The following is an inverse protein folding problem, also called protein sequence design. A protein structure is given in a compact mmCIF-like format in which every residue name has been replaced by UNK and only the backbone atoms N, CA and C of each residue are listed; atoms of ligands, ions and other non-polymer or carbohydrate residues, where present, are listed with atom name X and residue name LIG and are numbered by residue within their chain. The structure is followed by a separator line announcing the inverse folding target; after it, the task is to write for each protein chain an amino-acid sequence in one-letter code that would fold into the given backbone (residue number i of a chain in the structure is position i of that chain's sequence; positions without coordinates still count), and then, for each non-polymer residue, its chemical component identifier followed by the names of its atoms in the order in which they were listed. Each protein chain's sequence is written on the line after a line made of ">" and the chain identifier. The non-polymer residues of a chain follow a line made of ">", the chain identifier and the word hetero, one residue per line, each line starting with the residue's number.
data_IF_322407623823
#
_entry.id   IF_322407623823
#
_cell.length_a   1.000
_cell.length_b   1.000
_cell.length_c   1.000
_cell.angle_alpha   90.00
_cell.angle_beta   90.00
_cell.angle_gamma   90.00
#
_symmetry.space_group_name_H-M   'P 1'
#
loop_
_entity.id
_entity.type
_entity.pdbx_description
1 polymer ?
#
# COMPACT_ATOMS: atom_id res chain seq x y z
N UNK A 1 52.40 17.19 -21.26
CA UNK A 1 51.51 18.43 -22.04
C UNK A 1 50.37 18.96 -21.15
N UNK A 2 50.61 19.83 -20.92
CA UNK A 2 48.88 19.72 -19.68
C UNK A 2 47.61 19.91 -20.93
N UNK A 3 47.49 18.93 -20.70
CA UNK A 3 45.52 18.91 -21.15
C UNK A 3 44.58 19.53 -20.12
N UNK A 4 44.54 20.16 -19.97
CA UNK A 4 43.58 20.56 -19.08
C UNK A 4 41.84 20.25 -19.35
N UNK A 5 41.62 19.29 -18.62
CA UNK A 5 40.17 18.16 -19.30
C UNK A 5 39.43 19.29 -18.94
N UNK A 6 39.42 20.30 -17.75
CA UNK A 6 38.28 21.34 -17.19
C UNK A 6 38.43 22.52 -18.24
N UNK A 7 38.58 22.88 -19.07
CA UNK A 7 38.82 23.91 -19.98
C UNK A 7 37.90 23.68 -21.38
N UNK A 8 36.37 24.84 -20.90
CA UNK A 8 35.63 24.86 -22.21
C UNK A 8 36.78 24.22 -23.60
N UNK A 9 36.42 23.38 -24.74
CA UNK A 9 36.98 23.80 -26.06
C UNK A 9 36.39 22.59 -27.20
N UNK A 10 36.76 23.26 -28.21
CA UNK A 10 36.50 22.03 -29.20
C UNK A 10 37.13 20.63 -28.93
N UNK A 11 36.76 19.51 -28.98
CA UNK A 11 37.02 18.19 -29.22
C UNK A 11 36.46 17.53 -30.48
N UNK A 12 37.65 16.73 -30.37
CA UNK A 12 37.01 15.62 -31.61
C UNK A 12 37.56 14.04 -31.04
N UNK A 13 38.32 13.69 -30.41
CA UNK A 13 38.40 12.13 -29.28
C UNK A 13 37.47 12.41 -28.18
N UNK A 14 37.17 13.09 -27.48
CA UNK A 14 36.07 12.84 -26.46
C UNK A 14 35.61 14.27 -25.30
N UNK A 15 34.62 14.24 -24.52
CA UNK A 15 33.57 15.17 -23.98
C UNK A 15 33.62 14.37 -22.70
N UNK A 16 33.44 15.46 -22.02
CA UNK A 16 33.33 15.18 -20.18
C UNK A 16 31.76 16.06 -20.13
N UNK A 17 30.46 15.44 -19.52
CA UNK A 17 29.52 16.15 -19.04
C UNK A 17 29.56 15.79 -17.48
N UNK A 18 29.34 16.81 -16.74
CA UNK A 18 29.14 16.74 -15.21
C UNK A 18 27.86 17.31 -15.10
N UNK A 19 27.13 16.56 -13.86
CA UNK A 19 25.95 17.33 -12.97
C UNK A 19 26.60 18.14 -11.85
N UNK A 20 26.24 19.24 -11.77
CA UNK A 20 26.59 19.45 -10.28
C UNK A 20 25.60 19.96 -9.89
N UNK A 21 25.21 19.88 -8.10
CA UNK A 21 24.35 20.71 -7.62
C UNK A 21 25.04 22.58 -7.07
N UNK A 22 24.04 23.31 -6.84
CA UNK A 22 24.23 24.47 -6.62
C UNK A 22 25.21 24.95 -5.56
N UNK A 23 25.83 23.98 -4.74
CA UNK A 23 27.15 23.85 -3.55
C UNK A 23 28.44 23.38 -4.69
N UNK A 24 28.45 23.22 -5.53
CA UNK A 24 29.24 23.02 -6.54
C UNK A 24 30.04 21.56 -6.57
N UNK A 25 29.07 20.76 -6.15
CA UNK A 25 29.61 19.01 -5.84
C UNK A 25 29.28 18.40 -6.85
N UNK A 26 29.90 17.51 -7.73
CA UNK A 26 29.60 17.24 -8.75
C UNK A 26 28.87 15.61 -8.36
N UNK A 27 27.78 15.29 -8.79
CA UNK A 27 27.07 13.90 -8.51
C UNK A 27 26.94 12.79 -9.78
N UNK A 28 27.14 13.56 -10.85
CA UNK A 28 26.87 12.98 -12.06
C UNK A 28 28.20 13.42 -13.15
N UNK A 29 28.82 11.92 -13.49
CA UNK A 29 29.85 12.18 -14.83
C UNK A 29 29.25 11.36 -16.16
N UNK A 30 29.24 12.10 -17.03
CA UNK A 30 29.37 11.11 -18.57
C UNK A 30 30.25 11.34 -19.52
N UNK A 31 31.13 10.66 -19.69
CA UNK A 31 32.38 10.66 -20.90
C UNK A 31 31.76 10.06 -22.15
N UNK A 32 32.13 10.90 -23.12
CA UNK A 32 31.80 10.48 -24.87
C UNK A 32 33.41 10.28 -25.35
N UNK A 33 33.55 9.16 -25.50
CA UNK A 33 35.59 8.80 -26.52
C UNK A 33 35.16 7.94 -27.51
N UNK A 34 36.31 8.03 -28.71
CA UNK A 34 35.86 7.27 -29.40
C UNK A 34 36.37 5.49 -28.86
N UNK A 35 36.33 5.10 -28.05
CA UNK A 35 36.78 3.76 -27.66
C UNK A 35 36.53 4.06 -26.32
N UNK A 36 36.80 2.41 -26.00
CA UNK A 36 36.56 2.30 -24.17
C UNK A 36 37.74 2.79 -23.92
N UNK A 37 38.81 2.47 -24.18
CA UNK A 37 40.08 2.68 -23.27
C UNK A 37 40.22 4.49 -23.26
N UNK A 38 40.00 5.11 -24.14
CA UNK A 38 39.99 6.28 -24.20
C UNK A 38 38.81 7.01 -22.90
N UNK A 39 37.90 6.13 -23.15
CA UNK A 39 36.75 6.77 -21.76
C UNK A 39 36.96 7.03 -20.46
N UNK A 40 37.62 5.53 -20.23
CA UNK A 40 38.37 5.36 -19.58
C UNK A 40 39.38 6.15 -18.64
N UNK A 41 40.21 5.91 -19.82
CA UNK A 41 41.40 7.15 -19.44
C UNK A 41 41.18 8.59 -18.80
N UNK A 42 39.79 8.69 -19.62
CA UNK A 42 39.32 10.25 -19.44
C UNK A 42 38.62 10.36 -18.38
N UNK A 43 37.78 9.48 -17.77
CA UNK A 43 37.29 9.66 -16.43
C UNK A 43 38.11 9.43 -15.15
N UNK A 44 39.50 8.44 -15.28
CA UNK A 44 40.45 8.40 -14.27
C UNK A 44 41.07 9.66 -14.05
N UNK A 45 41.44 10.53 -15.00
CA UNK A 45 42.10 11.79 -15.34
C UNK A 45 40.77 12.73 -14.27
N UNK A 46 39.59 12.69 -14.94
CA UNK A 46 38.89 13.80 -14.16
C UNK A 46 38.77 13.90 -12.85
N UNK A 47 38.25 12.18 -12.61
CA UNK A 47 38.07 11.72 -10.75
C UNK A 47 39.76 12.18 -10.27
N UNK A 48 40.81 12.13 -10.56
CA UNK A 48 41.85 12.31 -10.45
C UNK A 48 42.27 14.06 -10.17
N UNK A 49 42.13 14.53 -11.30
CA UNK A 49 42.03 16.51 -11.34
C UNK A 49 41.02 16.76 -10.44
N UNK A 50 39.70 16.28 -10.05
CA UNK A 50 38.76 16.93 -9.15
C UNK A 50 38.89 16.23 -7.34
N UNK A 51 40.16 15.30 -7.67
CA UNK A 51 40.10 15.10 -6.42
C UNK A 51 38.67 14.10 -5.92
N UNK A 52 38.01 13.90 -6.73
CA UNK A 52 36.71 12.66 -6.31
C UNK A 52 37.88 11.57 -6.03
N UNK A 53 37.41 10.62 -5.07
CA UNK A 53 38.04 9.27 -4.74
C UNK A 53 37.32 8.46 -5.89
N UNK A 54 37.73 8.05 -6.49
CA UNK A 54 37.07 6.50 -7.77
C UNK A 54 35.39 5.52 -6.60
N UNK A 55 36.20 5.16 -5.52
CA UNK A 55 35.29 4.46 -4.77
C UNK A 55 34.10 5.26 -4.78
N UNK A 56 33.92 6.54 -4.89
CA UNK A 56 32.67 7.46 -4.32
C UNK A 56 31.58 7.20 -5.45
N UNK A 57 32.02 6.91 -6.48
CA UNK A 57 31.32 6.85 -8.24
C UNK A 57 31.37 5.28 -8.75
N UNK A 58 29.90 5.09 -8.64
CA UNK A 58 29.14 4.08 -10.07
C UNK A 58 29.24 3.96 -11.12
N UNK A 59 29.45 3.27 -11.80
CA UNK A 59 29.46 3.45 -13.16
C UNK A 59 28.08 2.35 -13.71
N UNK A 60 27.26 3.09 -14.10
CA UNK A 60 25.65 2.90 -14.19
C UNK A 60 25.20 1.99 -15.56
N UNK A 61 26.14 2.50 -16.38
CA UNK A 61 25.63 2.51 -18.15
C UNK A 61 27.45 2.71 -18.82
N UNK A 62 27.50 1.91 -19.61
CA UNK A 62 28.16 2.12 -20.55
C UNK A 62 27.98 1.63 -21.83
N UNK A 63 28.82 1.99 -22.95
CA UNK A 63 28.71 1.09 -24.83
C UNK A 63 28.71 1.75 -25.72
N UNK A 64 28.34 1.24 -26.82
CA UNK A 64 28.71 2.08 -27.69
C UNK A 64 26.73 3.03 -28.01
N UNK A 65 27.13 4.24 -28.18
CA UNK A 65 25.93 4.85 -28.51
C UNK A 65 25.73 5.13 -29.81
N UNK A 66 24.53 4.91 -30.37
CA UNK A 66 24.20 5.20 -31.84
C UNK A 66 24.21 6.96 -32.11
N UNK A 67 25.40 7.22 -32.84
CA UNK A 67 24.98 8.70 -33.20
C UNK A 67 25.04 8.94 -34.86
N UNK A 68 24.26 8.53 -35.25
CA UNK A 68 24.01 8.62 -36.52
C UNK A 68 22.92 9.57 -36.89
N UNK A 69 23.40 10.33 -38.00
CA UNK A 69 23.27 12.02 -38.16
C UNK A 69 22.92 13.04 -37.40
N UNK A 70 24.47 13.14 -36.02
CA UNK A 70 24.34 13.98 -35.07
C UNK A 70 25.64 14.25 -36.21
N UNK A 71 25.81 15.71 -36.18
CA UNK A 71 27.10 16.80 -36.22
C UNK A 71 27.91 16.71 -34.94
N UNK A 72 27.49 16.94 -33.81
CA UNK A 72 28.37 17.48 -32.85
C UNK A 72 27.36 16.79 -31.31
N UNK A 73 28.02 16.40 -29.98
CA UNK A 73 28.06 16.53 -28.94
C UNK A 73 28.26 17.43 -27.97
N UNK A 74 27.16 18.61 -27.48
CA UNK A 74 27.30 19.71 -26.60
C UNK A 74 26.20 19.30 -25.63
N UNK A 75 26.36 20.24 -24.77
CA UNK A 75 25.01 20.22 -23.66
C UNK A 75 23.74 20.96 -23.88
N UNK A 76 23.47 21.45 -25.23
CA UNK A 76 22.22 21.95 -25.95
C UNK A 76 21.96 20.37 -26.63
N UNK A 77 22.54 19.53 -27.36
CA UNK A 77 22.07 18.44 -28.41
C UNK A 77 21.84 17.65 -27.04
N UNK A 78 22.26 17.58 -25.92
CA UNK A 78 21.93 16.72 -24.98
C UNK A 78 20.77 17.18 -24.39
N UNK A 79 19.96 17.59 -24.45
CA UNK A 79 18.74 18.62 -23.92
C UNK A 79 17.90 17.60 -22.88
N UNK A 80 18.04 16.08 -23.78
CA UNK A 80 17.06 15.54 -22.57
C UNK A 80 17.81 15.08 -21.39
N UNK A 81 19.23 15.05 -21.34
CA UNK A 81 19.89 14.47 -20.28
C UNK A 81 20.05 16.61 -19.12
N UNK A 82 20.15 17.02 -20.01
CA UNK A 82 19.97 18.57 -19.10
C UNK A 82 18.57 18.48 -18.39
N UNK A 83 17.70 18.16 -18.85
CA UNK A 83 15.90 18.08 -18.78
C UNK A 83 15.83 17.22 -16.95
N UNK A 84 16.42 15.59 -17.53
CA UNK A 84 16.87 15.09 -16.56
C UNK A 84 17.77 15.34 -15.44
N UNK A 85 18.20 15.89 -15.45
CA UNK A 85 19.31 16.29 -14.23
C UNK A 85 18.94 17.34 -13.50
N UNK A 86 18.35 18.42 -14.46
CA UNK A 86 17.34 19.31 -14.21
C UNK A 86 16.30 19.15 -12.36
N UNK A 87 15.67 17.88 -13.55
CA UNK A 87 14.81 17.14 -12.51
C UNK A 87 14.98 16.44 -10.62
N UNK A 88 16.36 16.44 -11.16
CA UNK A 88 17.67 15.83 -9.86
C UNK A 88 17.92 17.52 -9.10
N UNK A 89 17.45 18.16 -9.44
CA UNK A 89 18.33 19.84 -8.96
C UNK A 89 19.71 19.68 -9.21
N UNK A 90 20.77 18.68 -10.65
CA UNK A 90 21.44 19.29 -10.67
C UNK A 90 21.73 20.11 -11.79
N UNK A 91 22.60 20.80 -12.31
CA UNK A 91 22.93 21.67 -13.47
C UNK A 91 23.91 20.56 -14.55
N UNK A 92 23.59 20.55 -15.31
CA UNK A 92 24.55 19.79 -16.58
C UNK A 92 25.15 20.90 -16.95
N UNK A 93 26.78 20.87 -17.32
CA UNK A 93 28.03 21.29 -17.30
C UNK A 93 28.66 20.07 -18.53
N UNK A 94 29.56 20.83 -19.39
CA UNK A 94 30.38 20.25 -20.46
C UNK A 94 32.17 20.98 -20.25
N UNK A 95 33.13 19.93 -20.66
CA UNK A 95 34.49 20.79 -21.15
C UNK A 95 34.65 21.00 -22.36
N UNK A 96 33.36 20.93 -23.09
CA UNK A 96 33.79 21.04 -24.66
C UNK A 96 32.72 21.04 -25.43
N UNK A 97 33.06 21.08 -26.95
CA UNK A 97 31.89 20.56 -27.56
C UNK A 97 32.55 19.26 -28.49
N UNK A 98 31.89 18.06 -28.80
CA UNK A 98 32.55 16.91 -29.27
C UNK A 98 32.29 16.75 -30.82
N UNK A 99 32.77 17.40 -32.01
CA UNK A 99 32.47 16.94 -33.30
C UNK A 99 32.68 15.66 -33.67
N UNK A 100 31.58 15.06 -34.28
CA UNK A 100 31.73 13.70 -34.59
C UNK A 100 32.06 12.77 -35.77
N UNK A 101 32.32 13.92 -36.95
CA UNK A 101 32.96 13.55 -37.83
C UNK A 101 32.61 12.92 -38.92
N UNK A 102 31.22 12.45 -38.75
CA UNK A 102 30.04 11.34 -39.81
C UNK A 102 30.56 10.06 -39.08
N UNK A 103 31.08 9.66 -37.77
CA UNK A 103 31.08 8.82 -37.10
C UNK A 103 29.16 8.22 -36.48
N UNK A 104 29.34 6.78 -37.18
CA UNK A 104 27.91 6.26 -36.31
C UNK A 104 27.62 6.05 -34.97
N UNK A 105 28.68 5.72 -34.14
CA UNK A 105 28.86 4.91 -32.93
C UNK A 105 29.77 6.17 -31.96
N UNK A 106 29.70 6.05 -30.67
CA UNK A 106 30.48 6.20 -30.29
C UNK A 106 30.74 5.67 -28.26
N UNK A 107 31.58 5.67 -28.02
CA UNK A 107 31.61 5.18 -26.52
C UNK A 107 31.28 6.06 -25.32
N UNK A 108 30.41 5.62 -24.69
CA UNK A 108 30.27 6.26 -23.66
C UNK A 108 30.21 5.58 -22.47
N UNK A 109 30.69 6.39 -21.36
CA UNK A 109 30.57 6.05 -19.96
C UNK A 109 30.09 6.87 -19.05
N UNK A 110 28.80 6.73 -18.02
CA UNK A 110 28.17 6.93 -17.11
C UNK A 110 28.44 6.42 -15.82
N UNK A 111 28.92 7.37 -15.12
CA UNK A 111 29.05 7.31 -13.73
C UNK A 111 28.42 8.43 -12.23
N UNK A 112 27.64 7.67 -11.53
CA UNK A 112 26.86 8.34 -10.56
C UNK A 112 27.97 8.46 -9.17
N UNK A 113 27.20 9.30 -8.52
CA UNK A 113 28.15 9.23 -6.75
C UNK A 113 27.07 8.34 -6.15
N UNK A 114 27.23 7.64 -5.35
CA UNK A 114 26.80 6.89 -4.56
C UNK A 114 25.45 7.32 -3.54
N UNK A 115 25.76 8.59 -3.44
CA UNK A 115 24.51 9.54 -2.84
C UNK A 115 23.93 9.94 -3.58
N UNK A 116 23.61 10.40 -5.38
CA UNK A 116 23.11 10.50 -6.06
C UNK A 116 22.36 9.11 -6.58
N UNK A 117 23.01 7.97 -6.79
CA UNK A 117 22.41 7.10 -6.92
C UNK A 117 21.71 6.25 -5.47
N UNK A 118 21.51 6.82 -4.47
CA UNK A 118 20.71 6.08 -3.99
C UNK A 118 19.57 6.95 -3.50
N UNK A 119 19.63 8.43 -3.83
CA UNK A 119 18.52 9.04 -4.11
C UNK A 119 17.43 8.95 -5.54
N UNK A 120 18.22 8.81 -6.22
CA UNK A 120 17.54 7.86 -7.76
C UNK A 120 16.39 6.44 -6.87
N UNK A 121 17.22 5.95 -6.49
CA UNK A 121 16.81 5.03 -6.00
C UNK A 121 15.67 4.61 -4.85
N UNK A 122 15.99 6.04 -4.53
CA UNK A 122 14.64 5.75 -2.87
C UNK A 122 13.46 6.85 -3.86
N UNK A 123 13.71 7.16 -5.11
CA UNK A 123 12.80 8.08 -5.94
C UNK A 123 11.85 7.18 -7.09
N UNK A 124 12.41 6.04 -7.37
CA UNK A 124 12.18 5.10 -8.04
C UNK A 124 11.04 4.05 -7.32
N UNK A 125 11.06 3.61 -6.08
CA UNK A 125 10.96 2.79 -5.57
C UNK A 125 9.40 2.69 -4.69
N UNK A 126 8.30 3.68 -4.56
CA UNK A 126 7.43 3.79 -4.17
C UNK A 126 5.93 3.47 -5.04
N UNK A 127 6.01 2.75 -6.15
CA UNK A 127 4.84 2.56 -6.85
C UNK A 127 3.71 2.66 -5.82
N UNK A 128 2.65 3.46 -6.35
CA UNK A 128 1.33 3.29 -5.34
C UNK A 128 0.76 2.03 -6.70
N UNK A 129 -0.37 0.84 -6.55
CA UNK A 129 -0.87 0.00 -6.52
C UNK A 129 -2.71 0.76 -6.81
N UNK A 130 -3.40 0.61 -7.60
CA UNK A 130 -4.40 0.98 -7.60
C UNK A 130 -5.59 0.25 -7.04
N UNK A 131 -5.82 0.56 -5.42
CA UNK A 131 -7.01 -0.64 -4.64
C UNK A 131 -7.93 -1.00 -5.64
N UNK A 132 -7.89 -2.34 -5.28
CA UNK A 132 -9.17 -3.52 -6.24
C UNK A 132 -9.31 -3.75 -4.63
N UNK A 133 -10.83 -4.63 -5.09
CA UNK A 133 -11.29 -5.85 -4.43
C UNK A 133 -11.65 -6.93 -5.01
N UNK A 134 -10.78 -7.97 -5.23
CA UNK A 134 -10.77 -9.62 -5.75
C UNK A 134 -11.59 -10.47 -4.48
N UNK A 135 -13.08 -10.69 -5.08
CA UNK A 135 -13.30 -11.78 -4.32
C UNK A 135 -13.23 -13.21 -4.81
N UNK A 136 -12.75 -13.58 -5.97
CA UNK A 136 -12.50 -15.14 -6.50
C UNK A 136 -11.73 -15.95 -6.09
N UNK A 137 -10.78 -15.44 -5.00
CA UNK A 137 -10.53 -16.04 -4.25
C UNK A 137 -10.78 -16.49 -2.85
N UNK A 138 -11.80 -15.85 -2.46
CA UNK A 138 -12.31 -16.16 -1.19
C UNK A 138 -12.91 -17.43 -1.43
N UNK A 139 -12.96 -18.49 0.00
CA UNK A 139 -14.03 -19.37 0.55
C UNK A 139 -15.02 -19.28 0.80
N UNK A 140 -16.23 -18.66 0.39
CA UNK A 140 -17.66 -18.52 0.93
C UNK A 140 -18.36 -19.24 -0.41
N UNK A 141 -19.83 -19.28 0.32
CA UNK A 141 -20.54 -19.86 -0.52
C UNK A 141 -20.77 -18.81 -1.80
N UNK A 142 -21.32 -19.44 -2.91
CA UNK A 142 -21.45 -18.81 -4.09
C UNK A 142 -22.14 -17.25 -3.97
N UNK A 143 -23.70 -17.90 -3.57
CA UNK A 143 -24.47 -16.74 -2.93
C UNK A 143 -23.71 -15.29 -1.85
N UNK A 144 -23.16 -15.44 -1.54
CA UNK A 144 -22.48 -14.35 -0.75
C UNK A 144 -21.01 -13.81 -1.07
N UNK A 145 -20.34 -14.54 -1.99
CA UNK A 145 -19.77 -13.84 -3.10
C UNK A 145 -20.46 -12.65 -4.00
N UNK A 146 -21.69 -13.47 -5.03
CA UNK A 146 -21.93 -12.28 -5.81
C UNK A 146 -22.74 -11.26 -5.14
N UNK A 147 -23.33 -11.40 -3.92
CA UNK A 147 -23.73 -10.81 -2.84
C UNK A 147 -22.47 -8.81 -2.62
N UNK A 148 -20.96 -10.10 -2.51
CA UNK A 148 -20.24 -9.11 -1.72
C UNK A 148 -19.53 -8.33 -3.46
N UNK A 149 -20.05 -8.85 -4.27
CA UNK A 149 -19.27 -8.16 -5.74
C UNK A 149 -19.79 -6.66 -5.68
N UNK A 150 -20.88 -6.43 -5.15
CA UNK A 150 -20.63 -4.31 -4.72
C UNK A 150 -19.96 -3.97 -4.60
N UNK A 151 -18.69 -4.61 -3.63
CA UNK A 151 -17.84 -4.28 -3.12
C UNK A 151 -16.90 -4.33 -3.99
N UNK A 152 -16.62 -4.14 -5.23
CA UNK A 152 -15.57 -3.80 -6.13
C UNK A 152 -15.96 -2.73 -6.40
N UNK A 153 -17.04 -2.02 -6.41
CA UNK A 153 -16.91 -0.72 -6.94
C UNK A 153 -16.48 0.33 -6.08
N UNK A 154 -16.00 0.23 -4.58
CA UNK A 154 -15.50 0.74 -3.52
C UNK A 154 -16.60 2.05 -3.53
N UNK A 155 -17.83 1.75 -3.20
CA UNK A 155 -18.60 2.82 -3.10
C UNK A 155 -19.25 2.27 -1.62
N UNK A 156 -20.01 3.43 -0.84
CA UNK A 156 -19.99 3.85 0.18
C UNK A 156 -21.30 2.44 0.60
N UNK A 157 -21.35 1.53 1.76
CA UNK A 157 -21.73 0.81 1.34
C UNK A 157 -22.49 0.01 3.45
N UNK A 158 -24.35 0.21 2.90
CA UNK A 158 -24.58 -0.65 3.97
C UNK A 158 -24.52 -2.15 3.89
N UNK A 159 -24.15 -2.69 5.06
CA UNK A 159 -23.49 -4.23 5.12
C UNK A 159 -24.79 -5.04 6.34
N UNK A 160 -25.90 -5.17 5.93
CA UNK A 160 -26.96 -5.92 6.68
C UNK A 160 -26.37 -7.98 6.83
N UNK A 161 -25.85 -7.44 7.86
CA UNK A 161 -25.04 -8.98 8.55
C UNK A 161 -25.89 -10.13 9.38
N UNK A 162 -26.91 -10.56 8.81
CA UNK A 162 -27.34 -11.35 9.77
C UNK A 162 -26.57 -12.86 10.04
N UNK A 163 -25.86 -13.02 8.69
CA UNK A 163 -24.77 -13.91 8.23
C UNK A 163 -23.50 -14.07 9.48
N UNK A 164 -23.41 -12.94 10.42
CA UNK A 164 -22.20 -12.39 11.00
C UNK A 164 -21.22 -13.10 10.18
N UNK A 165 -20.89 -12.75 9.10
CA UNK A 165 -19.45 -12.82 8.17
C UNK A 165 -18.62 -11.88 8.64
N UNK A 166 -17.50 -12.08 8.94
CA UNK A 166 -16.28 -11.57 9.15
C UNK A 166 -15.76 -10.82 8.22
N UNK A 167 -16.45 -9.85 8.08
CA UNK A 167 -16.21 -8.44 6.71
C UNK A 167 -14.67 -8.30 6.86
N UNK A 168 -13.87 -7.38 7.92
CA UNK A 168 -12.89 -7.05 7.71
C UNK A 168 -11.72 -8.01 7.29
N UNK A 169 -12.05 -9.36 7.95
CA UNK A 169 -10.87 -10.77 7.39
C UNK A 169 -11.40 -10.68 5.73
N UNK A 170 -12.49 -10.68 5.75
CA UNK A 170 -13.07 -11.01 3.77
C UNK A 170 -12.38 -9.99 3.10
N UNK A 171 -12.66 -8.51 3.70
CA UNK A 171 -11.41 -7.35 2.86
C UNK A 171 -10.00 -7.59 2.68
N UNK A 172 -9.43 -8.14 4.23
CA UNK A 172 -8.56 -8.28 3.83
C UNK A 172 -7.39 -9.30 3.46
N UNK A 173 -8.47 -10.86 3.35
CA UNK A 173 -8.12 -11.48 1.99
C UNK A 173 -8.46 -11.02 0.32
N UNK A 174 -9.04 -10.20 0.15
CA UNK A 174 -9.53 -10.28 -1.22
C UNK A 174 -8.99 -8.27 -1.34
N UNK A 175 -8.86 -7.46 -0.55
CA UNK A 175 -7.74 -6.71 -1.00
C UNK A 175 -7.11 -6.56 -1.90
N UNK A 176 -6.44 -5.73 -2.99
CA UNK A 176 -4.95 -5.60 -3.28
C UNK A 176 -5.14 -4.51 -3.55
N UNK A 177 -3.30 -4.12 -4.17
CA UNK A 177 -3.11 -2.73 -4.56
C UNK A 177 -2.05 -2.17 -2.93
N UNK A 178 -1.47 -1.06 -3.18
CA UNK A 178 -0.60 -0.45 -2.24
C UNK A 178 -0.98 1.44 -2.38
N UNK A 179 -0.83 2.06 -1.22
CA UNK A 179 -1.23 2.47 -1.07
C UNK A 179 0.13 3.70 -0.51
N UNK A 180 0.07 5.41 -0.58
CA UNK A 180 1.18 5.64 -0.04
C UNK A 180 0.31 6.54 1.47
N UNK A 181 0.81 6.50 2.54
CA UNK A 181 0.35 7.65 3.10
C UNK A 181 1.47 8.24 4.31
N UNK A 182 1.58 9.32 4.37
CA UNK A 182 2.62 9.91 5.27
C UNK A 182 2.90 9.41 6.78
N UNK A 183 4.11 9.11 7.45
CA UNK A 183 3.82 8.92 8.90
C UNK A 183 3.05 10.20 9.67
N UNK A 184 3.65 11.55 9.50
CA UNK A 184 3.14 12.93 9.35
C UNK A 184 2.66 13.64 8.93
N UNK A 185 1.51 14.60 8.47
CA UNK A 185 1.02 14.80 7.72
C UNK A 185 1.27 16.57 7.86
N UNK A 186 1.79 16.81 7.15
CA UNK A 186 2.51 18.72 7.87
C UNK A 186 1.40 19.77 6.88
N UNK A 187 0.55 20.73 7.50
CA UNK A 187 -0.05 21.83 6.50
C UNK A 187 0.32 22.67 7.34
N UNK A 188 1.00 23.34 6.96
CA UNK A 188 1.28 25.18 7.50
C UNK A 188 1.68 24.41 9.17
N UNK A 189 0.97 25.04 9.96
CA UNK A 189 1.55 24.68 11.83
C UNK A 189 0.92 23.45 11.91
N UNK A 190 0.56 22.59 11.70
CA UNK A 190 -0.69 21.46 11.63
C UNK A 190 0.65 20.46 11.58
N UNK A 191 0.66 19.30 12.50
CA UNK A 191 0.91 18.24 12.19
C UNK A 191 0.18 17.48 12.65
N UNK A 192 -0.26 16.30 11.86
CA UNK A 192 -0.89 15.33 12.24
C UNK A 192 -0.61 13.53 11.97
N UNK A 193 -0.64 13.19 12.65
CA UNK A 193 0.16 11.64 12.80
C UNK A 193 -1.27 10.98 11.91
N UNK A 194 -0.60 10.50 11.07
CA UNK A 194 -1.85 9.20 10.29
C UNK A 194 -1.58 8.14 10.12
N UNK A 195 -0.29 7.99 10.55
CA UNK A 195 0.86 6.05 10.30
C UNK A 195 0.06 5.64 11.69
N UNK A 196 -0.51 4.65 11.67
CA UNK A 196 -0.20 3.99 13.04
C UNK A 196 -0.06 2.14 12.83
N UNK A 197 0.46 2.17 13.56
CA UNK A 197 1.15 0.32 13.36
C UNK A 197 0.03 -0.31 14.09
N UNK A 198 -0.85 -0.40 14.66
CA UNK A 198 -2.01 -1.02 14.77
C UNK A 198 -3.41 -1.18 13.98
N UNK A 199 -3.10 -0.46 13.02
CA UNK A 199 -3.96 -0.05 11.64
C UNK A 199 -3.81 -0.39 10.52
N UNK A 200 -1.97 0.21 9.75
CA UNK A 200 -1.37 -0.37 8.65
C UNK A 200 -0.89 -1.24 8.69
N UNK A 201 -0.56 -2.03 7.27
CA UNK A 201 0.45 -3.02 7.66
C UNK A 201 1.02 -2.30 6.58
N UNK A 202 2.86 -2.36 6.61
CA UNK A 202 3.62 -1.49 5.77
C UNK A 202 4.09 -2.60 4.69
N UNK A 203 4.43 -1.82 3.69
CA UNK A 203 5.00 -2.93 2.87
C UNK A 203 6.12 -2.46 2.52
N UNK A 204 6.11 -1.38 2.48
CA UNK A 204 8.00 -0.29 2.23
C UNK A 204 8.09 0.63 2.99
N UNK A 205 8.85 1.14 3.83
CA UNK A 205 9.21 2.41 3.84
C UNK A 205 10.52 3.66 3.49
N UNK A 206 10.10 4.35 2.97
CA UNK A 206 10.19 5.29 2.67
C UNK A 206 10.46 6.98 3.04
N UNK A 207 10.49 8.28 2.15
CA UNK A 207 10.30 9.98 2.97
C UNK A 207 8.24 9.25 3.37
N UNK A 208 7.76 8.42 2.31
CA UNK A 208 6.55 8.30 2.71
C UNK A 208 6.36 7.12 3.14
N UNK A 209 5.25 6.07 3.59
CA UNK A 209 5.40 4.37 3.89
C UNK A 209 4.43 4.10 2.93
N UNK A 210 4.80 3.15 2.09
CA UNK A 210 3.86 1.74 1.35
C UNK A 210 2.87 1.17 2.47
N UNK A 211 1.71 1.25 2.21
CA UNK A 211 1.08 0.39 3.00
C UNK A 211 0.15 -0.72 1.86
N UNK A 212 -0.09 -1.74 2.74
CA UNK A 212 -1.68 -2.19 2.26
C UNK A 212 -2.58 -1.42 2.50
N UNK A 213 -3.60 -1.57 1.75
CA UNK A 213 -5.04 -0.11 1.73
C UNK A 213 -5.74 -0.47 3.22
N UNK A 214 -5.48 0.57 3.86
CA UNK A 214 -5.87 -0.12 5.61
C UNK A 214 -7.52 -0.72 5.20
N UNK A 215 -7.66 -1.25 5.98
CA UNK A 215 -8.81 -1.84 6.91
C UNK A 215 -9.15 -1.31 8.23
N UNK A 216 -9.63 -0.16 8.57
CA UNK A 216 -10.10 0.18 9.80
C UNK A 216 -11.67 -0.07 10.07
N UNK A 217 -11.24 -0.98 11.05
CA UNK A 217 -12.68 -1.42 12.28
C UNK A 217 -12.95 -0.27 13.27
N UNK A 218 -14.27 0.48 13.19
CA UNK A 218 -14.54 0.88 14.43
C UNK A 218 -15.99 0.12 15.07
N UNK A 219 -16.13 -0.12 16.53
CA UNK A 219 -17.10 -1.28 16.88
C UNK A 219 -17.96 -0.40 17.79
N UNK A 220 -19.02 0.12 17.57
CA UNK A 220 -19.84 1.23 19.04
C UNK A 220 -19.92 0.63 20.52
N UNK A 221 -19.79 -1.06 20.50
CA UNK A 221 -19.58 -1.65 21.28
C UNK A 221 -18.12 -1.50 22.32
N UNK A 222 -17.23 -1.08 21.98
CA UNK A 222 -15.87 -1.44 22.00
C UNK A 222 -15.45 -0.01 22.03
N UNK A 223 -15.76 0.33 20.95
CA UNK A 223 -14.70 1.90 20.15
C UNK A 223 -15.45 3.26 21.73
N UNK A 224 -14.99 4.53 21.14
CA UNK A 224 -15.25 5.81 21.59
C UNK A 224 -15.43 6.38 20.13
N UNK A 225 -16.38 7.39 20.56
CA UNK A 225 -16.70 8.80 19.45
C UNK A 225 -15.53 9.63 19.33
N UNK A 226 -14.35 9.93 20.27
CA UNK A 226 -13.24 10.62 20.67
C UNK A 226 -12.03 10.01 19.73
N UNK A 227 -12.44 8.62 19.27
CA UNK A 227 -11.64 8.62 18.04
C UNK A 227 -12.11 8.59 16.34
N UNK A 228 -13.10 9.79 16.35
CA UNK A 228 -13.37 10.59 15.28
C UNK A 228 -12.94 12.16 15.27
N UNK A 229 -12.39 12.72 16.49
CA UNK A 229 -11.91 13.44 16.73
C UNK A 229 -10.46 13.56 16.79
N UNK A 230 -9.94 15.33 17.07
CA UNK A 230 -8.28 15.03 16.38
C UNK A 230 -7.87 15.09 18.55
N UNK A 231 -6.80 14.14 18.61
CA UNK A 231 -6.08 14.06 19.66
C UNK A 231 -5.03 14.72 20.09
N UNK A 232 -4.71 15.12 21.07
CA UNK A 232 -3.11 16.11 21.30
C UNK A 232 -1.90 14.79 21.57
N UNK A 233 -1.03 15.20 21.06
CA UNK A 233 -0.26 14.17 21.00
C UNK A 233 1.06 14.85 21.42
N UNK A 234 2.16 15.02 22.06
CA UNK A 234 3.61 15.66 21.95
C UNK A 234 3.31 17.28 21.08
N UNK A 235 4.20 17.25 20.31
CA UNK A 235 4.52 18.10 19.31
C UNK A 235 3.16 18.62 18.40
N UNK A 236 2.05 17.58 18.27
CA UNK A 236 1.41 17.50 17.52
C UNK A 236 0.16 16.86 17.41
N UNK A 237 -0.58 16.59 16.54
CA UNK A 237 -2.20 15.75 16.73
C UNK A 237 -2.42 14.19 16.05
N UNK A 238 -2.67 13.38 17.07
CA UNK A 238 -3.02 12.23 16.22
C UNK A 238 -4.59 12.24 15.20
N UNK A 239 -4.01 11.56 14.17
CA UNK A 239 -5.26 12.18 13.10
C UNK A 239 -6.94 11.28 13.93
N UNK A 240 -8.44 11.45 13.42
CA UNK A 240 -9.17 10.70 13.52
C UNK A 240 -9.27 9.81 12.90
N UNK A 241 -9.79 8.47 13.14
CA UNK A 241 -9.64 7.32 12.37
C UNK A 241 -10.23 7.43 10.82
N UNK A 242 -11.09 7.89 10.56
CA UNK A 242 -11.39 8.44 9.13
C UNK A 242 -10.03 8.50 8.24
N UNK A 243 -9.11 9.27 8.66
CA UNK A 243 -8.32 9.84 7.90
C UNK A 243 -7.18 8.88 7.91
N UNK A 244 -7.13 8.17 8.74
CA UNK A 244 -6.51 6.53 9.27
C UNK A 244 -6.72 5.65 8.00
N UNK A 245 -7.82 5.71 7.64
CA UNK A 245 -8.49 4.98 7.01
C UNK A 245 -8.54 5.13 4.97
N UNK A 246 -7.61 5.83 5.39
CA UNK A 246 -6.89 6.64 3.75
C UNK A 246 -6.47 5.90 2.29
N UNK A 247 -7.81 5.92 1.52
CA UNK A 247 -7.74 4.99 0.28
C UNK A 247 -7.69 3.78 0.47
N UNK A 248 -8.61 3.37 1.45
CA UNK A 248 -8.78 2.15 2.15
C UNK A 248 -10.46 1.96 2.61
N UNK A 249 -10.79 1.15 3.38
CA UNK A 249 -12.01 0.80 3.85
C UNK A 249 -11.90 1.20 5.44
N UNK A 250 -13.03 2.03 5.86
CA UNK A 250 -13.35 2.16 7.14
C UNK A 250 -14.86 1.62 7.93
N UNK A 251 -14.74 0.72 8.37
CA UNK A 251 -15.91 -0.24 9.17
C UNK A 251 -16.36 0.14 10.11
N UNK A 252 -17.91 0.51 10.53
CA UNK A 252 -18.74 1.08 11.13
C UNK A 252 -19.30 0.07 12.09
N UNK A 253 -19.45 -0.85 12.87
CA UNK A 253 -20.11 -1.85 13.51
C UNK A 253 -21.39 -0.63 14.02
N UNK A 254 -22.52 -1.17 13.95
CA UNK A 254 -23.63 -0.73 14.51
C UNK A 254 -23.76 1.01 15.17
N UNK A 255 -23.04 1.83 13.97
CA UNK A 255 -22.60 3.57 14.64
C UNK A 255 -23.47 4.46 14.96
N UNK A 256 -23.80 5.13 15.58
CA UNK A 256 -24.84 6.32 15.25
C UNK A 256 -25.25 6.94 14.80
N UNK A 257 -26.22 6.91 14.32
CA UNK A 257 -26.83 7.78 12.66
C UNK A 257 -25.97 8.96 12.89
N UNK A 258 -25.73 9.94 13.62
CA UNK A 258 -25.30 10.98 13.69
C UNK A 258 -23.46 11.08 12.86
N UNK A 259 -22.77 9.91 13.22
CA UNK A 259 -21.70 9.59 13.25
C UNK A 259 -22.03 9.43 11.48
N UNK A 260 -22.67 8.77 11.22
CA UNK A 260 -22.32 8.51 9.85
C UNK A 260 -22.86 9.28 9.15
N UNK A 261 -23.81 10.42 9.26
CA UNK A 261 -24.02 11.74 8.63
C UNK A 261 -22.62 12.97 8.29
N UNK A 262 -22.07 12.77 9.88
CA UNK A 262 -20.96 13.57 10.06
C UNK A 262 -20.13 12.99 8.94
N UNK A 263 -19.97 12.07 8.80
CA UNK A 263 -18.79 11.44 7.74
C UNK A 263 -19.15 11.54 6.54
N UNK A 264 -20.76 11.21 6.00
CA UNK A 264 -20.74 11.07 4.82
C UNK A 264 -21.02 12.72 4.37
N UNK A 265 -21.10 13.78 5.33
CA UNK A 265 -21.23 15.16 5.06
C UNK A 265 -19.17 15.80 4.69
N UNK A 266 -18.37 14.68 5.08
CA UNK A 266 -17.14 15.21 5.42
C UNK A 266 -16.31 14.63 3.92
N UNK A 267 -16.80 13.64 3.24
CA UNK A 267 -16.80 12.97 1.95
C UNK A 267 -17.65 13.57 0.86
N UNK A 268 -18.66 14.31 0.94
CA UNK A 268 -19.47 14.73 -0.24
C UNK A 268 -18.27 16.27 -0.59
N UNK A 269 -18.11 16.86 1.05
CA UNK A 269 -17.09 18.23 0.56
C UNK A 269 -15.50 17.61 0.18
N UNK A 270 -14.60 16.76 0.11
CA UNK A 270 -13.74 15.71 -0.22
C UNK A 270 -12.68 15.93 1.02
N UNK A 271 -12.95 16.93 1.82
CA UNK A 271 -12.15 17.33 2.89
C UNK A 271 -12.80 17.19 4.58
N UNK A 272 -11.58 17.45 5.15
CA UNK A 272 -11.97 17.64 6.79
C UNK A 272 -11.92 18.84 7.64
N UNK A 273 -12.36 19.94 7.95
CA UNK A 273 -11.33 21.06 8.86
C UNK A 273 -11.13 20.99 9.43
N UNK A 274 -9.67 20.62 10.23
CA UNK A 274 -9.11 20.16 11.38
C UNK A 274 -7.95 21.36 11.91
N UNK A 275 -8.33 21.75 12.83
CA UNK A 275 -7.50 22.92 13.72
C UNK A 275 -7.57 24.25 12.63
N UNK A 276 -8.43 24.21 11.61
CA UNK A 276 -8.77 25.39 11.00
C UNK A 276 -7.96 25.20 9.36
N UNK A 277 -7.25 24.06 9.56
CA UNK A 277 -7.07 23.72 8.20
C UNK A 277 -7.66 22.52 7.81
N UNK A 278 -8.07 22.75 6.03
CA UNK A 278 -8.80 22.07 5.20
C UNK A 278 -7.48 20.60 4.92
N UNK A 279 -8.09 19.66 5.33
CA UNK A 279 -7.19 17.83 5.32
C UNK A 279 -7.88 17.27 3.82
N UNK A 280 -7.58 17.02 2.94
CA UNK A 280 -8.35 16.08 2.13
C UNK A 280 -8.70 14.74 2.65
N UNK A 281 -9.59 14.37 2.24
CA UNK A 281 -10.58 12.72 2.61
C UNK A 281 -10.75 12.04 1.70
N UNK A 282 -10.31 10.97 1.74
CA UNK A 282 -10.43 9.79 0.76
C UNK A 282 -10.59 8.64 1.38
N UNK A 283 -11.44 7.83 1.35
CA UNK A 283 -11.79 6.44 1.97
C UNK A 283 -13.43 5.79 1.81
N UNK A 284 -13.54 4.81 1.68
CA UNK A 284 -14.45 3.87 1.65
C UNK A 284 -15.52 3.88 2.77
N UNK A 285 -16.55 4.24 3.05
CA UNK A 285 -17.33 3.62 4.37
C UNK A 285 -18.40 2.84 3.74
N UNK A 286 -18.10 1.38 5.14
CA UNK A 286 -18.35 0.56 5.69
C UNK A 286 -19.56 0.79 6.59
N UNK A 287 -20.99 0.68 6.88
CA UNK A 287 -21.62 0.76 7.68
C UNK A 287 -22.37 -1.19 7.96
N UNK A 288 -21.61 -1.71 9.11
CA UNK A 288 -22.07 -3.27 9.26
C UNK A 288 -23.54 -2.33 10.38
N UNK A 289 -24.97 -3.00 9.79
CA UNK A 289 -25.71 -3.20 11.11
C UNK A 289 -26.99 -4.18 10.35
N UNK A 290 -27.51 -4.86 11.23
CA UNK A 290 -28.78 -5.36 10.98
C UNK A 290 -29.96 -4.47 11.25
N UNK A 291 -30.06 -3.40 11.27
CA UNK A 291 -31.13 -2.15 10.99
C UNK A 291 -31.39 -2.09 9.72
N UNK A 292 -32.03 -2.20 8.36
CA UNK A 292 -32.07 -1.51 7.66
C UNK A 292 -32.33 0.01 7.12
N UNK A 293 -33.42 0.17 8.01
CA UNK A 293 -34.12 1.30 7.91
C UNK A 293 -33.34 2.57 8.54
N UNK A 294 -32.15 2.58 9.20
CA UNK A 294 -31.06 3.48 9.99
C UNK A 294 -30.42 4.23 9.28
N UNK A 295 -30.15 3.83 7.91
CA UNK A 295 -29.02 4.23 7.19
C UNK A 295 -29.61 4.44 5.69
N UNK A 296 -29.04 5.93 4.57
CA UNK A 296 -28.97 5.93 3.52
C UNK A 296 -27.51 5.80 3.06
N UNK A 297 -27.77 4.73 2.40
CA UNK A 297 -25.99 4.48 1.71
C UNK A 297 -26.03 4.39 0.43
N UNK A 298 -25.25 4.73 -0.24
CA UNK A 298 -26.02 4.61 -2.13
C UNK A 298 -25.83 2.80 -2.23
N UNK A 299 -25.16 1.84 -1.68
CA UNK A 299 -25.30 0.51 -1.82
C UNK A 299 -25.63 -0.24 -0.66
N UNK A 300 -26.49 -1.05 -0.71
CA UNK A 300 -27.00 -1.83 0.35
C UNK A 300 -27.20 -3.27 0.12
N UNK A 301 -26.40 -4.24 0.49
CA UNK A 301 -26.00 -5.70 1.03
C UNK A 301 -26.51 -6.18 1.93
N UNK A 302 -27.42 -7.20 1.31
CA UNK A 302 -28.12 -8.04 2.39
C UNK A 302 -27.32 -9.46 2.42
N UNK A 303 -26.65 -9.99 3.84
CA UNK A 303 -26.30 -10.61 4.46
C UNK A 303 -26.96 -11.55 5.39
N UNK A 304 -27.74 -13.17 4.29
CA UNK A 304 -28.42 -13.93 4.87
C UNK A 304 -28.27 -14.88 5.81
N UNK A 305 -28.93 -15.67 6.83
CA UNK A 305 -28.27 -16.83 8.05
C UNK A 305 -27.94 -17.99 6.51
N UNK A 306 -27.35 -18.69 6.95
CA UNK A 306 -26.51 -19.68 6.11
C UNK A 306 -27.58 -20.50 6.16
N UNK A 307 -27.65 -21.36 5.09
CA UNK A 307 -28.76 -22.53 5.08
C UNK A 307 -28.56 -23.28 5.78
N UNK A 308 -29.08 -24.60 5.65
CA UNK A 308 -28.64 -25.86 6.51
C UNK A 308 -27.56 -26.55 5.61
N UNK A 309 -27.70 -26.49 4.56
CA UNK A 309 -26.72 -26.72 3.60
C UNK A 309 -25.11 -26.60 3.37
N UNK A 310 -25.26 -24.86 3.38
CA UNK A 310 -23.62 -24.32 3.61
C UNK A 310 -23.34 -24.23 4.82
N UNK A 311 -23.96 -24.67 6.01
CA UNK A 311 -23.72 -23.93 7.55
C UNK A 311 -22.80 -25.91 7.95
N UNK A 312 -23.48 -26.90 7.40
CA UNK A 312 -22.77 -28.55 7.03
C UNK A 312 -21.54 -27.94 6.78
N UNK A 313 -21.74 -27.62 5.42
CA UNK A 313 -20.31 -28.00 4.57
C UNK A 313 -18.99 -27.16 5.09
N UNK A 314 -19.85 -25.92 5.44
CA UNK A 314 -18.68 -25.37 6.18
C UNK A 314 -17.88 -25.37 7.85
N UNK A 315 -19.27 -26.11 8.09
CA UNK A 315 -18.34 -26.77 9.69
C UNK A 315 -18.10 -28.39 9.64
N UNK A 316 -18.12 -28.88 8.25
CA UNK A 316 -17.09 -29.92 8.12
C UNK A 316 -15.83 -29.34 7.50
N UNK A 317 -16.00 -28.81 6.60
CA UNK A 317 -15.09 -28.06 6.43
C UNK A 317 -13.84 -27.63 7.06
N UNK A 318 -14.12 -26.85 7.97
CA UNK A 318 -13.45 -25.98 9.43
C UNK A 318 -13.09 -26.63 10.56
N UNK A 319 -13.94 -28.21 10.93
CA UNK A 319 -13.61 -29.15 11.86
C UNK A 319 -12.91 -30.50 11.19
N UNK A 320 -12.95 -30.86 10.48
CA UNK A 320 -12.26 -32.27 9.72
C UNK A 320 -13.40 -33.29 10.00
N UNK A 321 -14.56 -32.99 10.60
CA UNK A 321 -15.44 -34.22 10.74
C UNK A 321 -16.88 -34.02 9.98
N UNK A 322 -17.19 -35.39 9.66
CA UNK A 322 -18.31 -35.28 8.94
C UNK A 322 -19.52 -35.03 9.91
N UNK A 323 -20.95 -34.30 9.76
CA UNK A 323 -21.95 -33.70 10.25
C UNK A 323 -23.36 -34.54 9.78
N UNK A 324 -24.26 -34.49 10.28
CA UNK A 324 -25.25 -35.43 10.08
C UNK A 324 -26.38 -34.12 9.92
N UNK A 325 -27.51 -34.48 9.02
CA UNK A 325 -28.56 -33.44 9.07
C UNK A 325 -29.23 -33.46 10.07
N UNK A 326 -29.63 -34.06 10.48
CA UNK A 326 -30.61 -34.17 12.08
C UNK A 326 -29.58 -33.35 13.20
N UNK A 327 -28.11 -32.91 13.35
CA UNK A 327 -27.66 -32.16 14.37
C UNK A 327 -27.70 -30.54 13.47
N UNK A 328 -27.61 -30.75 12.13
CA UNK A 328 -28.00 -28.97 11.78
C UNK A 328 -29.13 -28.67 11.80
N UNK A 329 -30.12 -29.39 11.56
CA UNK A 329 -31.50 -28.95 11.84
C UNK A 329 -31.90 -28.45 12.93
N UNK A 330 -31.47 -29.38 14.60
CA UNK A 330 -31.53 -28.94 16.05
C UNK A 330 -31.31 -27.71 15.96
N UNK A 331 -30.32 -26.71 15.12
CA UNK A 331 -29.82 -25.60 14.91
C UNK A 331 -30.55 -24.13 14.33
N UNK A 332 -30.89 -23.69 15.12
CA UNK A 332 -32.09 -22.50 14.72
C UNK A 332 -31.50 -21.92 13.51
N UNK A 333 -32.14 -21.32 12.68
CA UNK A 333 -31.90 -20.31 11.42
C UNK A 333 -31.15 -19.45 11.64
N UNK A 334 -31.33 -18.54 12.89
CA UNK A 334 -30.76 -17.35 13.36
C UNK A 334 -29.30 -17.91 14.09
N UNK A 335 -29.54 -18.87 14.59
CA UNK A 335 -27.99 -19.00 15.14
C UNK A 335 -27.00 -20.01 13.57
N UNK A 336 -27.18 -19.70 12.46
CA UNK A 336 -26.39 -20.61 11.61
C UNK A 336 -25.61 -19.55 10.68
N UNK A 337 -24.88 -19.03 11.44
CA UNK A 337 -23.95 -17.86 11.38
C UNK A 337 -22.36 -18.17 11.03
N UNK A 338 -21.66 -17.23 10.76
CA UNK A 338 -20.25 -17.67 10.72
C UNK A 338 -19.55 -17.42 11.69
N UNK A 339 -20.37 -16.49 12.45
CA UNK A 339 -19.54 -16.42 14.24
C UNK A 339 -20.10 -18.17 14.80
N UNK A 340 -21.17 -18.36 14.37
CA UNK A 340 -21.20 -19.54 15.27
C UNK A 340 -20.76 -21.18 14.97
N UNK A 341 -19.99 -21.17 13.19
CA UNK A 341 -19.28 -22.03 12.45
C UNK A 341 -17.60 -21.73 13.60
N UNK A 342 -17.24 -20.51 14.03
CA UNK A 342 -16.11 -20.05 14.51
C UNK A 342 -15.80 -20.75 16.31
N UNK A 343 -17.06 -20.11 16.68
CA UNK A 343 -17.76 -20.69 18.12
C UNK A 343 -17.43 -22.40 18.11
N UNK A 344 -17.88 -23.02 17.69
CA UNK A 344 -17.79 -24.37 17.75
C UNK A 344 -16.97 -24.84 17.59
N UNK A 345 -15.92 -24.34 16.44
CA UNK A 345 -14.46 -25.11 16.11
C UNK A 345 -13.66 -24.67 17.30
N UNK A 346 -13.64 -23.42 18.11
CA UNK A 346 -13.14 -23.20 19.32
C UNK A 346 -13.27 -24.36 20.27
N UNK A 347 -14.71 -24.45 20.40
CA UNK A 347 -15.30 -25.01 21.55
C UNK A 347 -14.61 -26.84 21.25
N UNK A 348 -14.74 -26.98 20.36
CA UNK A 348 -14.51 -28.29 19.49
C UNK A 348 -13.11 -28.51 19.98
N UNK A 349 -12.06 -27.74 19.73
CA UNK A 349 -10.77 -27.95 19.75
C UNK A 349 -10.47 -27.30 21.13
N UNK A 350 -10.84 -27.10 22.17
CA UNK A 350 -11.14 -27.52 23.48
C UNK A 350 -11.42 -28.63 24.32
N UNK A 351 -12.28 -28.78 23.74
CA UNK A 351 -12.63 -30.40 24.03
C UNK A 351 -11.66 -31.64 23.49
N UNK A 352 -11.16 -31.74 22.19
CA UNK A 352 -10.24 -32.57 22.15
C UNK A 352 -8.65 -32.21 22.79
N UNK A 353 -8.50 -31.16 23.31
CA UNK A 353 -7.33 -30.91 24.30
C UNK A 353 -7.94 -31.56 25.29
N UNK A 354 -8.80 -31.77 26.24
CA UNK A 354 -9.20 -31.96 27.45
C UNK A 354 -9.65 -33.32 27.46
N UNK A 355 -10.14 -34.38 26.30
CA UNK A 355 -10.61 -35.87 26.12
C UNK A 355 -9.98 -35.93 24.77
N UNK A 356 -8.59 -36.12 25.02
CA UNK A 356 -8.07 -36.70 23.58
C UNK A 356 -7.91 -38.26 23.20
N UNK A 357 -8.38 -39.25 23.84
CA UNK A 357 -8.87 -40.22 23.51
C UNK A 357 -10.38 -40.66 23.20
N UNK A 358 -11.30 -39.94 22.74
CA UNK A 358 -12.59 -39.15 22.56
C UNK A 358 -12.42 -39.08 21.19
N UNK A 359 -13.56 -39.80 20.64
CA UNK A 359 -13.69 -39.59 18.58
C UNK A 359 -14.28 -38.61 18.34
N UNK A 360 -13.34 -37.91 17.17
CA UNK A 360 -13.90 -36.48 17.30
C UNK A 360 -15.40 -36.40 16.65
N UNK A 361 -15.99 -37.39 15.97
CA UNK A 361 -17.55 -37.45 15.65
C UNK A 361 -18.44 -37.11 17.20
N UNK A 362 -17.89 -37.71 18.05
CA UNK A 362 -18.67 -38.05 19.59
C UNK A 362 -18.22 -36.25 20.26
N UNK A 363 -17.06 -35.88 20.17
CA UNK A 363 -17.00 -34.37 20.69
C UNK A 363 -17.47 -33.29 20.02
N UNK A 364 -17.67 -33.97 18.88
CA UNK A 364 -18.45 -32.75 18.07
C UNK A 364 -19.87 -32.89 18.22
N UNK A 365 -20.45 -34.18 18.85
CA UNK A 365 -21.82 -34.19 19.03
C UNK A 365 -22.03 -33.29 20.66
N UNK A 366 -21.03 -33.50 21.76
CA UNK A 366 -20.88 -32.94 22.56
C UNK A 366 -20.93 -31.88 22.85
N UNK A 367 -19.91 -31.10 21.72
CA UNK A 367 -20.07 -29.25 21.03
C UNK A 367 -21.16 -29.01 20.64
N UNK A 368 -21.84 -29.85 19.81
CA UNK A 368 -23.24 -28.60 19.51
C UNK A 368 -24.23 -29.12 20.46
N UNK A 369 -24.67 -29.96 21.64
CA UNK A 369 -25.42 -30.01 22.81
C UNK A 369 -24.66 -28.64 23.54
N UNK A 370 -23.24 -28.82 23.97
CA UNK A 370 -23.30 -28.02 24.84
C UNK A 370 -23.49 -25.90 24.08
N UNK A 371 -23.37 -25.96 23.06
CA UNK A 371 -23.44 -25.19 22.48
C UNK A 371 -24.91 -24.32 22.40
N UNK A 372 -26.02 -25.73 22.54
CA UNK A 372 -27.43 -25.63 21.99
C UNK A 372 -28.11 -25.23 23.53
N UNK A 373 -27.23 -25.63 24.60
CA UNK A 373 -27.55 -25.70 26.02
C UNK A 373 -28.48 -27.21 26.26
N UNK A 374 -28.14 -28.15 25.39
CA UNK A 374 -28.51 -29.50 25.58
C UNK A 374 -27.70 -29.92 26.84
N UNK A 375 -28.00 -30.30 27.49
CA UNK A 375 -27.12 -31.13 28.88
C UNK A 375 -26.87 -30.39 30.13
N UNK A 376 -27.48 -29.22 30.30
CA UNK A 376 -27.54 -28.59 31.85
C UNK A 376 -28.91 -28.76 32.82
N UNK A 377 -29.72 -29.98 32.29
CA UNK A 377 -30.66 -29.98 33.67
C UNK A 377 -30.45 -30.79 34.63
N UNK A 378 -28.79 -31.03 34.79
CA UNK A 378 -28.31 -31.59 36.22
C UNK A 378 -27.08 -31.35 36.26
N UNK A 379 -27.21 -30.44 36.76
CA UNK A 379 -25.90 -29.91 38.15
C UNK A 379 -26.49 -28.79 39.43
#
# INVERSE_FOLDING_TARGET
>A
METDLLTPKERYSGVVFIGVRKNGEVEFIKVYAENEELAKDILERFLYEKGIHPADFVVVDKGYEDVEGKEIISTRTESELSSFLGRLGLRLLSNGVLYLQGKKEIYQITSLSKDLLREIKSKEDLKEEPVRVELKSLNLPPRFIERLKALELMEDTLIINHAELPIPEVLKEAIKGAVKIPEVLELGSLRLRLFNSELHEVIKRGKELLIKPPIVVWDSYVDSLEDFEVKERGEGYDAPLFLKAHRGFLILREPPEKLVEKLMRIKEKGSAKIKGFKVPVEFTLIVESKNTEKYDLPVKIKLPYLSQEEFKELLEEKTGVKVSDEAVEKIPKEKRTFRTLLTISKLLKRLKEKKPNKQSEELLKETLALFLGEGNEGY
#
